data_IF_424140384210
#
_entry.id   IF_424140384210
#
_cell.length_a   1.000
_cell.length_b   1.000
_cell.length_c   1.000
_cell.angle_alpha   90.00
_cell.angle_beta   90.00
_cell.angle_gamma   90.00
#
_symmetry.space_group_name_H-M   'P 1'
#
loop_
_entity.id
_entity.type
_entity.pdbx_description
1 polymer ?
#
# COMPACT_ATOMS: atom_id res chain seq x y z
N UNK A 1 46.13 22.91 -2.49
CA UNK A 1 44.93 22.33 -2.02
C UNK A 1 44.97 22.00 -1.50
N UNK A 2 44.86 21.28 -0.19
CA UNK A 2 44.66 20.48 1.24
C UNK A 2 43.52 20.95 2.55
N UNK A 3 42.46 20.23 1.78
CA UNK A 3 41.05 20.29 2.74
C UNK A 3 41.52 19.64 4.50
N UNK A 4 41.68 20.23 4.96
CA UNK A 4 41.79 20.15 6.32
C UNK A 4 39.87 19.00 6.61
N UNK A 5 40.42 18.21 7.30
CA UNK A 5 39.10 17.22 7.92
C UNK A 5 38.82 18.46 9.24
N UNK A 6 37.61 18.88 9.39
CA UNK A 6 36.56 19.32 9.91
C UNK A 6 36.55 18.21 11.51
N UNK A 7 37.10 18.14 12.23
CA UNK A 7 37.53 17.18 13.45
C UNK A 7 36.17 18.18 14.31
N UNK A 8 35.20 17.17 14.78
CA UNK A 8 34.35 17.84 15.79
C UNK A 8 34.94 17.69 17.00
N UNK A 9 35.93 18.95 17.35
CA UNK A 9 35.71 18.46 18.89
C UNK A 9 34.70 18.13 19.85
N UNK A 10 34.51 17.13 20.23
CA UNK A 10 33.51 17.07 21.61
C UNK A 10 33.81 17.38 23.05
N UNK A 11 33.05 18.45 23.57
CA UNK A 11 33.76 18.98 25.43
C UNK A 11 33.81 17.57 25.92
N UNK A 12 35.05 17.58 26.23
CA UNK A 12 35.46 16.39 27.58
C UNK A 12 34.08 16.41 28.36
N UNK A 13 33.61 17.56 29.00
CA UNK A 13 32.34 17.58 29.45
C UNK A 13 31.11 16.57 29.06
N UNK A 14 30.92 16.53 28.13
CA UNK A 14 29.90 16.39 27.21
C UNK A 14 29.56 14.70 27.60
N UNK A 15 28.60 14.20 28.40
CA UNK A 15 27.83 13.08 29.17
C UNK A 15 27.08 12.53 27.57
N UNK A 16 27.86 11.64 27.09
CA UNK A 16 26.83 10.89 26.25
C UNK A 16 25.20 10.48 26.50
N UNK A 17 24.44 11.05 26.75
CA UNK A 17 23.16 11.08 26.99
C UNK A 17 22.61 9.85 25.97
N UNK A 18 21.32 8.80 26.55
CA UNK A 18 20.68 8.08 25.55
C UNK A 18 19.75 8.86 24.70
N UNK A 19 19.82 8.55 23.51
CA UNK A 19 19.07 9.16 21.95
C UNK A 19 17.67 9.01 22.75
N UNK A 20 16.73 9.93 22.19
CA UNK A 20 15.52 10.27 22.52
C UNK A 20 14.87 9.24 21.95
N UNK A 21 13.63 8.08 22.00
CA UNK A 21 13.30 6.71 21.18
C UNK A 21 12.00 7.74 21.09
N UNK A 22 11.95 8.12 19.43
CA UNK A 22 11.16 9.20 18.56
C UNK A 22 10.09 7.70 18.43
N UNK A 23 9.95 6.95 18.15
CA UNK A 23 9.11 5.98 18.29
C UNK A 23 8.51 6.20 19.04
N UNK A 24 8.90 5.73 20.70
CA UNK A 24 8.03 5.50 21.53
C UNK A 24 7.22 6.40 21.93
N UNK A 25 7.80 7.83 21.66
CA UNK A 25 6.93 9.43 21.91
C UNK A 25 5.92 9.52 21.20
N UNK A 26 6.09 9.08 19.80
CA UNK A 26 5.29 9.16 18.78
C UNK A 26 3.61 8.26 18.96
N UNK A 27 4.33 6.91 19.77
CA UNK A 27 3.45 6.18 20.25
C UNK A 27 2.42 6.44 20.77
N UNK A 28 3.05 6.43 22.14
CA UNK A 28 2.29 7.59 23.13
C UNK A 28 1.60 8.60 22.80
N UNK A 29 1.75 9.73 21.95
CA UNK A 29 0.82 10.49 21.32
C UNK A 29 -0.04 10.62 20.33
N UNK A 30 0.05 9.19 19.70
CA UNK A 30 -0.58 8.64 18.48
C UNK A 30 -1.38 7.60 19.69
N UNK A 31 -1.23 7.41 20.80
CA UNK A 31 -2.51 6.42 21.36
C UNK A 31 -3.35 8.01 22.57
N UNK A 32 -3.41 8.80 22.35
CA UNK A 32 -4.27 10.02 23.18
C UNK A 32 -4.94 11.07 22.20
N UNK A 33 -4.37 11.03 21.01
CA UNK A 33 -4.93 12.12 19.99
C UNK A 33 -5.25 11.65 18.59
N UNK A 34 -5.21 10.98 18.01
CA UNK A 34 -4.63 10.95 16.91
C UNK A 34 -5.38 10.08 15.52
N UNK A 35 -6.90 10.13 15.91
CA UNK A 35 -7.50 10.16 14.70
C UNK A 35 -7.52 11.48 13.68
N UNK A 36 -7.40 12.79 14.76
CA UNK A 36 -7.62 13.80 13.88
C UNK A 36 -6.22 14.44 13.56
N UNK A 37 -5.03 14.09 14.36
CA UNK A 37 -3.81 14.42 13.96
C UNK A 37 -3.83 13.75 12.70
N UNK A 38 -3.65 12.85 12.83
CA UNK A 38 -3.42 11.80 11.35
C UNK A 38 -3.91 12.06 10.25
N UNK A 39 -5.23 12.85 10.01
CA UNK A 39 -6.19 13.09 9.13
C UNK A 39 -5.35 14.82 9.36
N UNK A 40 -4.63 15.79 9.93
CA UNK A 40 -3.59 16.52 9.44
C UNK A 40 -2.58 16.47 8.74
N UNK A 41 -1.87 15.47 8.87
CA UNK A 41 -0.28 15.28 8.53
C UNK A 41 -0.44 14.41 7.14
N UNK A 42 -1.32 14.04 6.95
CA UNK A 42 -1.75 13.27 5.74
C UNK A 42 -3.02 13.35 4.95
N UNK A 43 -3.48 14.02 3.46
CA UNK A 43 -4.26 14.91 3.09
C UNK A 43 -4.54 13.18 2.60
N UNK A 44 -4.60 12.02 2.86
CA UNK A 44 -5.32 10.64 2.66
C UNK A 44 -6.69 11.08 2.73
N UNK A 45 -7.59 11.25 1.69
CA UNK A 45 -9.16 11.58 1.69
C UNK A 45 -9.24 9.45 2.56
N UNK A 46 -10.61 9.35 2.92
CA UNK A 46 -11.09 8.13 3.30
C UNK A 46 -10.90 7.45 2.47
N UNK A 47 -10.10 6.34 2.28
CA UNK A 47 -10.10 5.26 1.21
C UNK A 47 -10.76 4.41 0.94
N UNK A 48 -12.04 5.07 0.47
CA UNK A 48 -13.22 4.71 0.03
C UNK A 48 -12.89 3.78 -1.05
N UNK A 49 -12.51 2.94 -1.60
CA UNK A 49 -12.05 1.99 -2.70
C UNK A 49 -13.64 1.27 -2.95
N UNK A 50 -14.70 1.67 -3.91
CA UNK A 50 -15.55 0.90 -4.97
C UNK A 50 -15.21 -0.25 -5.21
N UNK A 51 -15.41 -1.38 -5.53
CA UNK A 51 -14.94 -2.76 -6.21
C UNK A 51 -16.24 -3.40 -6.84
N UNK A 52 -16.15 -2.76 -8.03
CA UNK A 52 -17.85 -3.13 -9.24
C UNK A 52 -17.32 -4.69 -9.66
N UNK A 53 -17.86 -5.61 -9.71
CA UNK A 53 -17.91 -6.63 -10.72
C UNK A 53 -18.47 -6.67 -11.82
N UNK A 54 -17.85 -6.37 -13.31
CA UNK A 54 -18.72 -6.06 -14.71
C UNK A 54 -18.43 -7.17 -15.13
N UNK A 55 -19.13 -8.05 -16.62
CA UNK A 55 -19.51 -8.59 -17.28
C UNK A 55 -17.94 -7.73 -18.57
N UNK A 56 -17.13 -8.84 -18.75
CA UNK A 56 -15.92 -8.61 -19.81
C UNK A 56 -17.09 -8.50 -21.01
N UNK A 57 -16.63 -7.57 -21.78
CA UNK A 57 -16.97 -7.33 -23.21
C UNK A 57 -16.64 -8.62 -23.93
N UNK A 58 -17.02 -9.75 -24.81
CA UNK A 58 -17.11 -10.98 -25.64
C UNK A 58 -17.10 -10.48 -27.26
N UNK A 59 -16.93 -10.91 -28.08
CA UNK A 59 -16.90 -10.76 -29.63
C UNK A 59 -17.37 -12.11 -30.17
N UNK A 60 -16.89 -13.16 -28.91
CA UNK A 60 -18.11 -14.43 -29.10
C UNK A 60 -19.09 -14.70 -28.30
N UNK A 61 -19.87 -15.36 -28.84
CA UNK A 61 -21.12 -16.05 -27.52
C UNK A 61 -21.16 -16.79 -26.17
N UNK A 62 -19.91 -17.45 -26.23
CA UNK A 62 -19.02 -17.53 -25.02
C UNK A 62 -18.06 -17.96 -24.83
N UNK A 63 -17.03 -18.09 -24.33
CA UNK A 63 -15.49 -18.13 -23.66
C UNK A 63 -15.18 -19.25 -24.32
N UNK A 64 -13.91 -19.12 -25.47
CA UNK A 64 -13.34 -20.03 -25.74
C UNK A 64 -12.66 -20.59 -24.57
N UNK A 65 -13.12 -21.56 -23.93
CA UNK A 65 -12.31 -22.58 -22.91
C UNK A 65 -11.80 -23.78 -23.83
N UNK A 66 -11.10 -24.63 -22.48
CA UNK A 66 -10.80 -25.82 -23.04
C UNK A 66 -12.11 -26.53 -22.57
N UNK A 67 -12.03 -28.13 -23.65
CA UNK A 67 -12.95 -28.91 -23.32
C UNK A 67 -12.95 -29.34 -22.04
N UNK A 68 -13.82 -29.59 -21.58
CA UNK A 68 -14.36 -30.40 -19.92
C UNK A 68 -13.54 -32.10 -20.35
N UNK A 69 -12.99 -32.19 -20.08
CA UNK A 69 -11.95 -33.59 -19.97
C UNK A 69 -10.64 -33.56 -19.50
N UNK A 70 -9.95 -34.06 -19.27
CA UNK A 70 -8.71 -34.73 -17.98
C UNK A 70 -8.57 -33.32 -17.00
N UNK A 71 -8.17 -33.86 -15.94
CA UNK A 71 -7.80 -33.01 -15.22
C UNK A 71 -6.86 -31.79 -15.48
N UNK A 72 -7.18 -30.73 -15.72
CA UNK A 72 -6.71 -29.03 -15.84
C UNK A 72 -5.58 -29.58 -14.85
N UNK A 73 -4.27 -28.98 -15.41
CA UNK A 73 -2.87 -28.44 -14.35
C UNK A 73 -3.19 -27.91 -13.43
N UNK A 74 -2.92 -27.70 -12.36
CA UNK A 74 -3.21 -26.66 -11.25
C UNK A 74 -3.67 -24.96 -12.06
N UNK A 75 -2.40 -24.92 -12.56
CA UNK A 75 -1.81 -23.64 -13.42
C UNK A 75 -2.91 -23.22 -14.28
N UNK A 76 -3.36 -24.52 -15.42
CA UNK A 76 -4.54 -24.10 -16.40
C UNK A 76 -5.35 -23.43 -15.58
N UNK A 77 -5.40 -24.51 -14.64
CA UNK A 77 -6.82 -24.07 -14.17
C UNK A 77 -7.15 -22.87 -13.94
N UNK A 78 -6.25 -22.24 -12.98
CA UNK A 78 -6.13 -20.67 -12.46
C UNK A 78 -6.00 -20.11 -13.82
N UNK A 79 -5.61 -20.26 -14.66
CA UNK A 79 -5.88 -19.10 -16.39
C UNK A 79 -6.97 -19.16 -16.73
N UNK A 80 -7.60 -20.24 -16.56
CA UNK A 80 -8.85 -20.68 -17.07
C UNK A 80 -9.83 -19.67 -16.32
N UNK A 81 -9.70 -19.87 -15.05
CA UNK A 81 -10.91 -18.89 -13.90
C UNK A 81 -10.14 -17.61 -14.04
N UNK A 82 -9.32 -17.03 -14.43
CA UNK A 82 -8.92 -15.95 -14.73
C UNK A 82 -9.28 -15.49 -15.58
N UNK A 83 -9.06 -15.63 -16.98
CA UNK A 83 -9.65 -15.65 -18.27
C UNK A 83 -11.03 -15.00 -18.00
N UNK A 84 -12.18 -16.40 -17.35
CA UNK A 84 -13.34 -16.22 -17.26
C UNK A 84 -13.75 -15.34 -16.85
N UNK A 85 -13.63 -15.20 -15.43
CA UNK A 85 -14.19 -14.03 -14.39
C UNK A 85 -14.65 -12.90 -14.83
N UNK A 86 -15.38 -11.82 -14.41
CA UNK A 86 -15.43 -10.51 -14.76
C UNK A 86 -14.65 -9.78 -13.91
N UNK A 87 -14.93 -8.58 -14.96
CA UNK A 87 -13.59 -7.68 -14.41
C UNK A 87 -14.00 -7.39 -13.05
N UNK A 88 -12.85 -6.84 -12.44
CA UNK A 88 -13.09 -5.77 -10.87
C UNK A 88 -12.75 -4.60 -10.94
N UNK A 89 -13.78 -3.23 -11.28
CA UNK A 89 -13.21 -1.99 -11.71
C UNK A 89 -13.01 -1.73 -10.16
N UNK A 90 -11.43 -1.29 -10.05
CA UNK A 90 -11.42 -0.33 -8.94
C UNK A 90 -11.22 0.57 -9.35
N UNK A 91 -12.28 2.13 -8.07
CA UNK A 91 -12.28 2.83 -8.14
C UNK A 91 -12.23 4.12 -7.01
N UNK A 92 -11.50 4.68 -6.75
CA UNK A 92 -11.72 6.03 -5.92
C UNK A 92 -12.01 6.84 -5.52
N UNK A 93 -13.02 7.31 -4.70
CA UNK A 93 -13.55 9.02 -4.36
C UNK A 93 -12.46 9.01 -3.85
N UNK A 94 -11.90 10.52 -4.74
CA UNK A 94 -11.09 11.36 -4.27
C UNK A 94 -12.32 12.38 -3.56
N UNK A 95 -12.34 12.34 -2.55
CA UNK A 95 -13.43 12.88 -2.43
C UNK A 95 -12.44 14.86 -2.29
N UNK A 96 -13.10 15.54 -2.87
CA UNK A 96 -13.14 16.69 -3.47
C UNK A 96 -13.54 17.71 -4.30
N UNK A 97 -14.34 18.66 -4.05
CA UNK A 97 -14.90 19.30 -4.55
C UNK A 97 -13.72 21.03 -4.51
#
# INVERSE_FOLDING_TARGET
STSSPVYITVPQTYEAVEPLDLEEILMSQLTSEDLALMHELGDFPDDELKVEQVERERRTIRHSVPEDGWELDPHVRDCVKSYTQPWLIVSRRCQGD
#
